data_IF_746615629896
#
_entry.id   IF_746615629896
#
_cell.length_a   1.000
_cell.length_b   1.000
_cell.length_c   1.000
_cell.angle_alpha   90.00
_cell.angle_beta   90.00
_cell.angle_gamma   90.00
#
_symmetry.space_group_name_H-M   'P 1'
#
loop_
_entity.id
_entity.type
_entity.pdbx_description
1 polymer ?
#
# COMPACT_ATOMS: atom_id res chain seq x y z
N UNK A 1 -3.09 34.28 3.53
CA UNK A 1 -3.14 32.60 3.09
C UNK A 1 -1.80 32.18 2.95
N UNK A 2 -1.05 31.46 3.90
CA UNK A 2 0.18 30.93 3.14
C UNK A 2 0.36 29.55 2.28
N UNK A 3 0.69 30.09 1.28
CA UNK A 3 0.37 28.82 0.40
C UNK A 3 1.14 27.61 0.83
N UNK A 4 1.64 27.44 1.57
CA UNK A 4 2.38 26.18 1.96
C UNK A 4 1.03 25.28 2.86
N UNK A 5 0.61 26.00 3.11
CA UNK A 5 -0.35 25.91 4.24
C UNK A 5 -1.84 24.92 3.46
N UNK A 6 -1.91 25.64 1.98
CA UNK A 6 -3.07 25.27 0.96
C UNK A 6 -2.48 24.46 0.12
N UNK A 7 -1.33 24.28 0.17
CA UNK A 7 -0.15 22.66 -0.71
C UNK A 7 -0.46 21.61 0.58
N UNK A 8 -0.05 21.73 1.68
CA UNK A 8 -0.79 20.94 2.84
C UNK A 8 -1.76 20.35 2.83
N UNK A 9 -2.75 20.95 2.82
CA UNK A 9 -4.17 20.50 2.40
C UNK A 9 -4.54 19.77 1.57
N UNK A 10 -3.96 20.13 1.04
CA UNK A 10 -4.08 19.34 -0.89
C UNK A 10 -3.10 17.88 -0.57
N UNK A 11 -2.21 17.92 -0.26
CA UNK A 11 -1.38 16.74 0.18
C UNK A 11 -1.87 15.78 1.13
N UNK A 12 -2.72 16.40 1.79
CA UNK A 12 -3.58 15.69 3.05
C UNK A 12 -4.62 14.92 2.16
N UNK A 13 -5.47 15.53 1.28
CA UNK A 13 -6.71 15.15 0.28
C UNK A 13 -5.90 14.38 -0.44
N UNK A 14 -4.90 14.32 -1.05
CA UNK A 14 -3.69 13.08 -2.04
C UNK A 14 -4.08 11.97 -1.07
N UNK A 15 -3.52 12.03 0.21
CA UNK A 15 -2.91 11.33 0.79
C UNK A 15 -4.06 9.96 1.26
N UNK A 16 -5.29 10.85 1.53
CA UNK A 16 -6.33 10.05 2.05
C UNK A 16 -7.21 9.73 0.87
N UNK A 17 -7.34 10.28 -0.24
CA UNK A 17 -7.66 9.22 -1.81
C UNK A 17 -6.84 8.30 -1.70
N UNK A 18 -5.68 8.55 -1.38
CA UNK A 18 -4.81 6.92 -1.96
C UNK A 18 -4.85 6.09 -0.90
N UNK A 19 -4.81 6.17 0.06
CA UNK A 19 -5.30 5.14 1.46
C UNK A 19 -6.84 4.99 1.49
N UNK A 20 -8.02 5.33 0.59
CA UNK A 20 -8.73 4.79 0.52
C UNK A 20 -8.81 4.00 -0.86
N UNK A 21 -8.26 4.34 -1.52
CA UNK A 21 -7.81 3.69 -3.08
C UNK A 21 -7.34 2.41 -2.87
N UNK A 22 -6.50 2.33 -1.82
CA UNK A 22 -5.93 1.28 -1.24
C UNK A 22 -6.73 -0.03 -0.74
N UNK A 23 -7.40 1.15 0.49
CA UNK A 23 -8.40 -0.30 1.23
C UNK A 23 -9.70 -0.74 0.43
N UNK A 24 -10.33 -0.01 -1.09
CA UNK A 24 -10.78 -0.64 -1.96
C UNK A 24 -10.02 -1.84 -2.75
N UNK A 25 -8.78 -1.54 -3.29
CA UNK A 25 -7.85 -2.70 -3.79
C UNK A 25 -8.22 -3.81 -3.52
N UNK A 26 -7.78 -3.67 -1.84
CA UNK A 26 -7.13 -4.59 -0.87
C UNK A 26 -8.54 -5.63 -0.82
N UNK A 27 -9.63 -5.20 -0.11
CA UNK A 27 -10.71 -5.69 -0.12
C UNK A 27 -11.51 -6.04 -1.67
N UNK A 28 -11.08 -6.22 -2.82
CA UNK A 28 -11.44 -6.21 -3.57
C UNK A 28 -10.67 -8.10 -4.24
N UNK A 29 -9.35 -7.58 -3.44
CA UNK A 29 -8.63 -8.92 -3.71
C UNK A 29 -8.94 -9.85 -3.15
N UNK A 30 -9.30 -9.53 -1.23
CA UNK A 30 -9.49 -10.43 -0.39
C UNK A 30 -11.45 -10.91 -0.83
N UNK A 31 -11.99 -10.38 -1.42
CA UNK A 31 -13.03 -10.49 -1.96
C UNK A 31 -13.23 -12.25 -2.95
N UNK A 32 -12.50 -11.79 -3.85
CA UNK A 32 -12.13 -12.32 -5.15
C UNK A 32 -11.34 -14.33 -4.63
N UNK A 33 -10.32 -13.69 -3.47
CA UNK A 33 -9.76 -15.21 -3.02
C UNK A 33 -10.73 -15.46 -2.32
N UNK A 34 -11.56 -14.88 -1.51
CA UNK A 34 -12.77 -15.18 -0.56
C UNK A 34 -13.62 -16.60 -1.61
N UNK A 35 -14.10 -15.94 -2.54
CA UNK A 35 -15.04 -16.59 -3.98
C UNK A 35 -14.48 -17.59 -4.11
N UNK A 36 -12.99 -17.43 -4.71
CA UNK A 36 -11.88 -18.68 -5.41
C UNK A 36 -12.22 -19.67 -4.33
N UNK A 37 -12.06 -19.68 -3.07
CA UNK A 37 -11.86 -20.65 -2.16
C UNK A 37 -13.39 -21.22 -1.49
N UNK A 38 -13.74 -20.64 -1.74
CA UNK A 38 -15.81 -21.15 -1.38
C UNK A 38 -15.68 -21.37 -2.50
N UNK A 39 -16.28 -21.39 -3.90
CA UNK A 39 -16.16 -22.15 -5.39
C UNK A 39 -15.08 -23.58 -4.93
N UNK A 40 -13.95 -23.62 -4.91
CA UNK A 40 -13.21 -24.52 -4.49
C UNK A 40 -13.83 -25.28 -3.81
N UNK A 41 -14.34 -24.96 -2.73
CA UNK A 41 -15.14 -25.92 -1.20
C UNK A 41 -15.99 -26.58 -1.66
N UNK A 42 -16.89 -25.79 -2.25
CA UNK A 42 -18.31 -26.50 -2.92
C UNK A 42 -18.08 -27.86 -4.11
N UNK A 43 -17.07 -27.19 -4.86
CA UNK A 43 -16.84 -28.30 -6.04
C UNK A 43 -16.00 -29.49 -5.63
N UNK A 44 -15.31 -29.26 -4.68
CA UNK A 44 -14.54 -30.39 -3.95
C UNK A 44 -15.49 -31.34 -3.13
N UNK A 45 -16.73 -30.57 -2.59
CA UNK A 45 -17.63 -31.50 -1.87
C UNK A 45 -18.23 -32.71 -3.09
N UNK A 46 -18.31 -32.06 -4.08
CA UNK A 46 -18.96 -32.89 -5.35
C UNK A 46 -18.24 -33.90 -6.00
N UNK A 47 -16.72 -33.64 -6.02
CA UNK A 47 -15.72 -34.28 -7.04
C UNK A 47 -15.14 -35.83 -6.29
N UNK A 48 -15.56 -36.35 -7.32
CA UNK A 48 -15.69 -37.64 -7.38
C UNK A 48 -14.07 -38.64 -7.15
N UNK A 49 -13.52 -38.11 -8.25
CA UNK A 49 -12.54 -38.55 -8.52
C UNK A 49 -11.19 -37.84 -8.41
N UNK A 50 -10.19 -38.26 -8.32
CA UNK A 50 -8.49 -36.73 -8.46
C UNK A 50 -8.28 -36.11 -9.56
N UNK A 51 -9.11 -36.49 -10.29
CA UNK A 51 -8.81 -36.09 -12.19
C UNK A 51 -9.17 -34.16 -11.57
N UNK A 52 -10.79 -35.02 -11.25
CA UNK A 52 -11.52 -33.26 -10.97
C UNK A 52 -11.17 -32.84 -9.78
N UNK A 53 -10.71 -33.57 -8.76
CA UNK A 53 -9.94 -32.66 -7.55
C UNK A 53 -9.02 -31.67 -8.28
N UNK A 54 -7.81 -32.72 -8.11
CA UNK A 54 -7.16 -31.44 -9.32
C UNK A 54 -7.58 -30.83 -10.12
N UNK A 55 -8.14 -30.91 -11.04
CA UNK A 55 -8.86 -29.75 -11.57
C UNK A 55 -9.22 -28.51 -11.11
N UNK A 56 -10.03 -28.76 -9.44
CA UNK A 56 -10.60 -28.01 -9.09
C UNK A 56 -9.22 -26.86 -8.09
N UNK A 57 -8.45 -27.72 -8.02
CA UNK A 57 -7.27 -27.19 -7.41
C UNK A 57 -6.60 -26.17 -8.19
N UNK A 58 -6.51 -26.73 -9.61
CA UNK A 58 -5.94 -26.10 -10.56
C UNK A 58 -6.45 -24.17 -10.57
N UNK A 59 -8.39 -24.65 -10.75
CA UNK A 59 -9.07 -23.86 -11.08
C UNK A 59 -9.35 -22.60 -10.10
N UNK A 60 -8.61 -23.13 -8.80
CA UNK A 60 -8.66 -22.06 -7.70
C UNK A 60 -7.20 -21.51 -7.79
N UNK A 61 -6.09 -22.17 -8.31
CA UNK A 61 -4.81 -21.44 -7.89
C UNK A 61 -5.25 -20.12 -9.28
N UNK A 62 -5.59 -20.68 -10.30
CA UNK A 62 -5.60 -19.62 -10.89
C UNK A 62 -6.29 -18.60 -10.65
N UNK A 63 -7.43 -18.49 -10.15
CA UNK A 63 -8.13 -17.62 -9.45
C UNK A 63 -7.50 -16.93 -8.52
N UNK A 64 -7.02 -17.34 -7.90
CA UNK A 64 -5.59 -16.57 -6.93
C UNK A 64 -4.81 -15.45 -7.40
N UNK A 65 -4.28 -16.49 -8.18
CA UNK A 65 -3.03 -15.67 -9.30
C UNK A 65 -3.48 -14.53 -9.89
N UNK A 66 -4.58 -15.08 -10.52
CA UNK A 66 -5.36 -13.51 -11.27
C UNK A 66 -6.09 -12.32 -10.25
N UNK A 67 -6.53 -12.55 -9.05
CA UNK A 67 -6.55 -11.65 -8.57
C UNK A 67 -5.32 -11.03 -7.98
N UNK A 68 -4.12 -11.80 -7.61
CA UNK A 68 -2.77 -11.20 -7.22
C UNK A 68 -2.41 -10.05 -7.77
N UNK A 69 -2.06 -11.30 -9.46
CA UNK A 69 -2.31 -9.94 -10.81
C UNK A 69 -3.37 -8.56 -11.13
N UNK A 70 -4.20 -8.99 -10.75
CA UNK A 70 -5.22 -7.37 -10.72
C UNK A 70 -5.00 -6.57 -9.72
N UNK A 71 -4.68 -7.11 -8.43
CA UNK A 71 -4.22 -6.15 -7.31
C UNK A 71 -2.77 -5.24 -7.60
N UNK A 72 -1.92 -6.41 -7.97
CA UNK A 72 -0.82 -5.61 -7.88
C UNK A 72 -0.50 -4.30 -9.38
N UNK A 73 -1.46 -5.06 -10.39
CA UNK A 73 -2.18 -3.63 -11.81
C UNK A 73 -2.67 -2.70 -10.84
N UNK A 74 -3.69 -2.50 -10.10
CA UNK A 74 -4.65 -1.61 -9.43
C UNK A 74 -3.61 -1.10 -8.53
N UNK A 75 -2.60 -1.34 -7.94
CA UNK A 75 -1.47 -0.54 -7.34
C UNK A 75 -0.83 0.18 -8.13
N UNK A 76 -0.44 -0.50 -8.72
CA UNK A 76 0.66 0.23 -9.71
C UNK A 76 -0.08 1.75 -10.43
N UNK A 77 -1.48 1.45 -10.82
CA UNK A 77 -1.97 2.33 -11.60
C UNK A 77 -2.16 3.21 -10.29
N UNK A 78 -1.70 3.53 -8.94
CA UNK A 78 -2.29 4.57 -8.28
C UNK A 78 -0.69 6.16 -8.17
N UNK A 79 0.25 4.96 -8.84
CA UNK A 79 1.50 5.74 -8.98
C UNK A 79 2.39 5.51 -7.93
N UNK A 80 2.83 6.62 -7.85
CA UNK A 80 4.33 6.76 -6.31
C UNK A 80 2.76 7.97 -5.70
N UNK A 81 3.90 7.69 -4.50
CA UNK A 81 2.44 8.42 -3.11
C UNK A 81 3.18 9.69 -3.61
N UNK A 82 2.07 10.61 -3.02
CA UNK A 82 2.07 12.03 -2.87
C UNK A 82 3.13 12.16 -2.62
N UNK A 83 4.11 13.61 -2.49
CA UNK A 83 5.01 13.78 -1.79
C UNK A 83 5.05 15.00 -0.71
N UNK A 84 5.12 14.81 0.63
CA UNK A 84 4.82 16.39 1.09
C UNK A 84 5.05 17.88 0.58
N UNK A 85 4.81 18.34 0.94
CA UNK A 85 5.13 19.97 0.42
C UNK A 85 6.61 20.44 1.13
N UNK A 86 7.42 20.68 0.87
CA UNK A 86 8.70 21.07 1.58
C UNK A 86 8.53 22.34 2.76
N UNK A 87 8.68 22.80 3.93
CA UNK A 87 8.03 22.99 4.67
C UNK A 87 9.18 24.63 4.58
N UNK A 88 8.79 25.68 4.43
CA UNK A 88 9.86 26.83 4.21
C UNK A 88 10.57 27.03 5.56
N UNK A 89 12.05 26.98 5.17
CA UNK A 89 12.90 26.70 6.33
C UNK A 89 13.50 28.26 6.43
N UNK A 90 13.21 28.66 7.94
CA UNK A 90 13.95 30.17 8.37
C UNK A 90 15.30 29.78 8.38
N UNK A 91 15.70 31.39 8.05
CA UNK A 91 17.53 31.20 7.90
C UNK A 91 17.49 30.70 9.58
N UNK A 92 16.94 31.18 10.61
CA UNK A 92 17.91 31.35 12.07
C UNK A 92 17.65 29.80 12.21
N UNK A 93 16.63 28.69 11.74
CA UNK A 93 16.40 27.54 12.04
C UNK A 93 17.07 26.64 10.97
N UNK A 94 18.08 27.29 10.64
CA UNK A 94 18.92 26.48 9.73
C UNK A 94 20.56 26.45 10.71
N UNK A 95 21.03 27.34 11.60
CA UNK A 95 21.61 27.78 12.44
C UNK A 95 22.41 26.94 13.46
N UNK A 96 21.50 25.98 14.15
CA UNK A 96 21.85 24.97 14.56
C UNK A 96 22.35 24.04 13.68
N UNK A 97 22.00 23.92 14.29
CA UNK A 97 21.96 22.78 14.10
C UNK A 97 22.69 22.11 14.46
N UNK A 98 22.55 22.13 14.19
CA UNK A 98 23.25 21.76 14.10
C UNK A 98 23.74 20.64 14.67
N UNK A 99 23.46 21.03 15.24
CA UNK A 99 23.64 20.59 15.25
C UNK A 99 23.30 19.72 15.78
N UNK A 100 23.30 19.91 16.07
CA UNK A 100 23.45 18.78 15.93
C UNK A 100 23.04 18.05 16.05
N UNK A 101 23.10 17.98 15.75
CA UNK A 101 22.97 17.53 16.29
C UNK A 101 23.58 16.81 15.85
N UNK A 102 23.54 16.68 16.70
CA UNK A 102 24.29 16.66 15.94
C UNK A 102 23.95 16.12 17.09
N UNK A 103 24.71 16.24 17.55
CA UNK A 103 24.33 15.73 17.13
C UNK A 103 24.21 14.80 17.62
N UNK A 104 24.18 14.70 17.78
CA UNK A 104 24.55 14.27 17.90
C UNK A 104 24.13 14.19 18.17
N UNK A 105 24.94 13.89 18.26
CA UNK A 105 25.53 13.59 18.33
C UNK A 105 25.91 13.48 18.29
N UNK A 106 26.01 12.99 18.85
CA UNK A 106 26.75 13.03 18.76
C UNK A 106 27.40 12.88 19.03
N UNK A 107 27.69 12.65 19.67
CA UNK A 107 28.63 12.54 19.39
C UNK A 107 29.03 12.50 20.08
N UNK A 108 29.70 12.40 20.59
CA UNK A 108 29.90 12.53 20.86
C UNK A 108 31.21 12.78 21.18
N UNK A 109 31.17 12.52 21.84
CA UNK A 109 32.39 12.63 21.76
C UNK A 109 32.91 12.54 22.23
N UNK A 110 33.27 13.00 22.51
CA UNK A 110 34.06 12.89 22.63
C UNK A 110 34.25 12.61 23.27
N UNK A 111 34.16 13.07 23.51
CA UNK A 111 34.60 13.11 24.20
C UNK A 111 35.31 12.74 24.20
#
# INVERSE_FOLDING_TARGET
>A
MDQYKLDFDQYRTLVQAREKARSQINRNFMLAVEEANRDARTAMKLAKTAAAKNEILSKQKIAVTAASVARDAAIATLGSPPTPPVKPVKQEEMAPLNKMKDKKSSPSPTR
#
